data_IF_598426379790
#
_entry.id   IF_598426379790
#
_cell.length_a   1.000
_cell.length_b   1.000
_cell.length_c   1.000
_cell.angle_alpha   90.00
_cell.angle_beta   90.00
_cell.angle_gamma   90.00
#
_symmetry.space_group_name_H-M   'P 1'
#
loop_
_entity.id
_entity.type
_entity.pdbx_description
1 polymer ?
#
# COMPACT_ATOMS: atom_id res chain seq x y z
N UNK A 1 -25.48 -49.44 28.65
CA UNK A 1 -25.49 -48.46 27.15
C UNK A 1 -26.30 -46.99 27.04
N UNK A 2 -25.36 -45.58 27.21
CA UNK A 2 -26.34 -44.39 26.55
C UNK A 2 -25.45 -43.66 27.39
N UNK A 3 -24.48 -42.96 26.90
CA UNK A 3 -23.48 -42.15 27.31
C UNK A 3 -24.17 -40.64 27.17
N UNK A 4 -24.16 -40.41 28.45
CA UNK A 4 -24.65 -38.41 29.01
C UNK A 4 -22.88 -38.06 28.05
N UNK A 5 -22.93 -37.64 26.97
CA UNK A 5 -21.97 -36.88 26.34
C UNK A 5 -22.30 -35.58 26.08
N UNK A 6 -21.71 -34.80 27.61
CA UNK A 6 -21.84 -33.16 27.82
C UNK A 6 -21.36 -32.25 26.32
N UNK A 7 -21.84 -31.61 26.62
CA UNK A 7 -22.01 -30.16 25.75
C UNK A 7 -20.63 -29.93 26.06
N UNK A 8 -19.87 -29.27 25.37
CA UNK A 8 -18.88 -28.25 25.38
C UNK A 8 -17.36 -28.13 25.19
N UNK A 9 -16.86 -27.79 23.71
CA UNK A 9 -15.84 -27.61 23.35
C UNK A 9 -16.07 -26.92 21.74
N UNK A 10 -17.11 -25.69 21.77
CA UNK A 10 -16.88 -24.70 21.53
C UNK A 10 -15.23 -24.45 21.50
N UNK A 11 -15.15 -23.78 20.19
CA UNK A 11 -14.24 -22.68 19.89
C UNK A 11 -11.91 -23.28 20.02
N UNK A 12 -12.09 -23.85 18.77
CA UNK A 12 -10.75 -24.20 18.05
C UNK A 12 -11.75 -24.64 16.50
N UNK A 13 -11.24 -23.71 15.69
CA UNK A 13 -10.36 -22.87 15.63
C UNK A 13 -10.16 -22.92 13.42
N UNK A 14 -10.51 -21.58 13.34
CA UNK A 14 -10.93 -21.29 12.18
C UNK A 14 -10.65 -19.58 11.98
N UNK A 15 -9.73 -19.13 13.02
CA UNK A 15 -9.57 -18.00 12.50
C UNK A 15 -7.95 -17.71 11.35
N UNK A 16 -8.48 -18.16 10.30
CA UNK A 16 -7.45 -17.99 9.67
C UNK A 16 -7.44 -16.55 9.53
N UNK A 17 -6.23 -15.97 9.82
CA UNK A 17 -6.02 -14.35 10.14
C UNK A 17 -6.74 -14.13 8.63
N UNK A 18 -7.70 -13.15 8.63
CA UNK A 18 -7.68 -12.38 7.41
C UNK A 18 -7.15 -11.21 7.64
N UNK A 19 -5.48 -11.59 7.09
CA UNK A 19 -4.75 -10.13 7.21
C UNK A 19 -5.28 -9.30 6.43
N UNK A 20 -6.24 -8.41 7.16
CA UNK A 20 -6.52 -7.35 6.64
C UNK A 20 -5.93 -6.60 6.01
N UNK A 21 -5.09 -6.52 4.89
CA UNK A 21 -4.41 -5.65 4.55
C UNK A 21 -5.21 -4.57 4.23
N UNK A 22 -4.95 -3.01 4.97
CA UNK A 22 -5.15 -1.74 5.97
C UNK A 22 -4.95 -0.93 4.65
N UNK A 23 -6.04 -0.25 4.19
CA UNK A 23 -5.51 1.19 3.74
C UNK A 23 -4.59 1.60 4.94
N UNK A 24 -4.02 2.75 4.15
CA UNK A 24 -2.79 3.60 5.26
C UNK A 24 -3.01 4.44 5.69
N UNK A 25 -2.65 5.04 6.75
CA UNK A 25 -2.36 6.61 7.61
C UNK A 25 -1.28 7.13 6.90
N UNK A 26 -1.37 8.43 7.85
CA UNK A 26 -0.38 9.33 7.13
C UNK A 26 1.25 8.67 7.88
N UNK A 27 0.64 8.27 8.98
CA UNK A 27 2.05 7.91 10.12
C UNK A 27 2.47 6.57 9.52
N UNK A 28 1.85 5.72 8.77
CA UNK A 28 2.22 4.32 8.14
C UNK A 28 2.80 4.81 6.87
N UNK A 29 2.82 5.57 6.29
CA UNK A 29 3.34 6.07 4.86
C UNK A 29 4.48 6.94 5.56
N UNK A 30 4.58 7.44 6.36
CA UNK A 30 5.64 8.13 6.85
C UNK A 30 7.10 7.18 6.40
N UNK A 31 8.63 8.28 6.12
CA UNK A 31 9.43 7.71 5.65
C UNK A 31 10.20 7.47 4.44
N UNK A 32 11.09 6.79 4.08
CA UNK A 32 11.52 5.97 2.85
C UNK A 32 10.94 4.85 2.35
N UNK A 33 10.94 4.48 0.87
CA UNK A 33 10.01 3.14 0.59
C UNK A 33 10.71 3.14 -0.62
N UNK A 34 11.85 2.06 -1.14
CA UNK A 34 11.90 1.79 -2.42
C UNK A 34 11.28 0.62 -3.18
N UNK A 35 11.65 0.76 -4.28
CA UNK A 35 10.95 -0.43 -5.35
C UNK A 35 11.55 -1.68 -5.22
N UNK A 36 10.45 -2.29 -4.86
CA UNK A 36 10.96 -4.45 -5.01
C UNK A 36 11.19 -4.41 -6.23
N UNK A 37 12.44 -4.59 -7.07
CA UNK A 37 12.50 -4.92 -8.37
C UNK A 37 14.38 -5.17 -8.01
N UNK A 38 14.27 -6.28 -9.35
CA UNK A 38 15.60 -6.82 -9.15
C UNK A 38 16.76 -5.48 -9.84
N UNK A 39 16.39 -4.78 -11.05
CA UNK A 39 16.31 -3.25 -11.81
C UNK A 39 17.62 -2.63 -10.35
N UNK A 40 18.36 -2.27 -11.22
CA UNK A 40 19.57 -1.26 -10.73
C UNK A 40 18.63 -0.03 -10.58
N UNK A 41 18.12 0.38 -11.45
CA UNK A 41 17.50 1.85 -11.72
C UNK A 41 16.01 2.03 -11.30
N UNK A 42 16.11 1.61 -9.31
CA UNK A 42 15.09 1.69 -8.57
C UNK A 42 14.09 3.22 -8.40
N UNK A 43 13.09 3.17 -8.35
CA UNK A 43 11.89 3.74 -7.76
C UNK A 43 12.35 4.40 -6.31
N UNK A 44 12.21 5.34 -5.73
CA UNK A 44 12.31 5.65 -4.31
C UNK A 44 10.68 6.99 -4.04
N UNK A 45 10.17 6.39 -2.83
CA UNK A 45 9.21 7.38 -2.50
C UNK A 45 9.53 7.79 -0.87
N UNK A 46 9.36 9.07 -0.55
CA UNK A 46 9.73 9.47 0.74
C UNK A 46 8.90 10.36 1.17
N UNK A 47 7.77 9.60 1.73
CA UNK A 47 6.25 10.53 2.41
C UNK A 47 6.93 11.10 3.78
N UNK A 48 6.51 12.07 3.70
CA UNK A 48 6.54 13.46 4.78
C UNK A 48 5.53 14.35 5.22
N UNK A 49 4.69 13.70 6.22
CA UNK A 49 3.60 14.34 6.72
C UNK A 49 2.44 14.33 5.35
N UNK A 50 2.21 15.31 4.29
CA UNK A 50 1.56 15.98 3.13
C UNK A 50 2.22 16.18 1.99
N UNK A 51 3.21 15.95 2.35
CA UNK A 51 4.33 15.67 1.10
C UNK A 51 5.13 14.32 0.73
N UNK A 52 5.05 14.09 -0.52
CA UNK A 52 5.53 13.11 -1.15
C UNK A 52 6.60 13.53 -1.66
N UNK A 53 7.92 13.12 -1.88
CA UNK A 53 9.05 13.22 -2.94
C UNK A 53 9.06 12.22 -3.24
N UNK A 54 9.07 12.20 -4.99
CA UNK A 54 8.94 10.47 -5.83
C UNK A 54 10.31 11.04 -6.59
N UNK A 55 11.46 10.24 -6.05
CA UNK A 55 12.64 9.65 -7.21
C UNK A 55 12.99 8.93 -7.87
N UNK A 56 12.92 9.29 -9.33
CA UNK A 56 13.12 8.46 -10.45
C UNK A 56 14.45 8.19 -11.09
N UNK A 57 14.71 7.26 -12.04
CA UNK A 57 16.13 6.87 -12.22
C UNK A 57 16.67 8.69 -13.30
N UNK A 58 15.57 9.14 -13.48
CA UNK A 58 16.51 10.39 -14.44
C UNK A 58 15.89 11.57 -13.89
N UNK A 59 14.87 12.04 -13.21
CA UNK A 59 14.28 13.05 -12.26
C UNK A 59 13.90 12.98 -10.46
N UNK A 60 13.20 13.65 -10.21
CA UNK A 60 12.83 13.66 -8.84
C UNK A 60 11.50 14.53 -9.15
N UNK A 61 9.93 14.44 -8.72
CA UNK A 61 9.34 14.76 -8.24
C UNK A 61 9.33 15.62 -6.92
N UNK A 62 8.36 16.53 -6.87
CA UNK A 62 7.37 16.57 -5.47
C UNK A 62 5.96 16.62 -5.61
N UNK A 63 4.90 16.42 -5.02
CA UNK A 63 3.60 16.16 -5.02
C UNK A 63 3.52 16.88 -3.64
N UNK A 64 2.52 17.42 -3.01
CA UNK A 64 1.67 17.33 -1.94
C UNK A 64 0.39 15.83 -1.99
N UNK A 65 0.34 15.66 -1.29
CA UNK A 65 -0.92 13.64 -1.38
C UNK A 65 -2.05 13.85 -0.19
N UNK A 66 -2.94 13.56 -0.48
CA UNK A 66 -4.24 13.26 0.87
C UNK A 66 -4.73 11.70 0.36
N UNK A 67 -5.41 10.97 1.66
CA UNK A 67 -5.85 9.59 1.58
C UNK A 67 -7.12 9.81 1.22
N UNK A 68 -8.38 9.28 0.73
CA UNK A 68 -9.65 8.77 0.51
C UNK A 68 -9.31 7.32 1.43
N UNK A 69 -9.66 6.75 2.27
CA UNK A 69 -10.06 5.86 3.17
C UNK A 69 -11.29 5.35 2.24
N UNK A 70 -12.22 5.70 2.12
CA UNK A 70 -13.43 5.32 1.45
C UNK A 70 -13.25 5.02 0.69
N UNK A 71 -12.81 5.30 -0.69
CA UNK A 71 -12.40 4.81 -2.13
C UNK A 71 -10.97 3.69 -2.19
N UNK A 72 -10.33 4.18 -1.11
CA UNK A 72 -8.69 3.48 -0.77
C UNK A 72 -8.51 3.61 -2.07
N UNK A 73 -7.96 5.23 -2.16
CA UNK A 73 -6.94 5.89 -2.83
C UNK A 73 -5.91 7.38 -2.72
N UNK A 74 -4.83 6.78 -2.76
CA UNK A 74 -4.20 8.08 -2.63
C UNK A 74 -3.98 8.92 -3.69
N UNK A 75 -4.18 10.45 -3.87
CA UNK A 75 -4.24 11.47 -4.39
C UNK A 75 -2.84 12.30 -4.38
N UNK A 76 -2.12 12.30 -5.65
CA UNK A 76 -1.23 13.15 -5.93
C UNK A 76 -1.13 14.75 -6.52
N UNK A 77 -0.63 15.71 -6.27
CA UNK A 77 -1.22 16.88 -6.73
C UNK A 77 -0.01 17.60 -6.68
N UNK A 78 0.06 18.32 -7.96
CA UNK A 78 1.34 18.88 -8.42
C UNK A 78 1.17 20.42 -9.07
N UNK A 79 1.96 21.09 -9.62
CA UNK A 79 1.33 22.06 -10.22
C UNK A 79 1.15 21.75 -12.13
N UNK A 80 1.14 20.90 -12.20
CA UNK A 80 0.89 19.91 -13.23
C UNK A 80 -0.73 19.56 -13.59
N UNK A 81 -1.17 19.04 -12.24
CA UNK A 81 -2.72 18.45 -12.33
C UNK A 81 -2.29 17.35 -11.06
N UNK A 82 -3.77 16.62 -10.99
CA UNK A 82 -3.93 15.79 -10.07
C UNK A 82 -3.93 14.22 -10.71
N UNK A 83 -3.50 12.79 -9.89
CA UNK A 83 -3.47 11.62 -10.22
C UNK A 83 -4.01 11.09 -8.85
N UNK A 84 -5.15 10.00 -9.29
CA UNK A 84 -5.45 8.97 -8.02
C UNK A 84 -4.85 7.84 -8.62
N UNK A 85 -4.33 6.93 -7.78
CA UNK A 85 -4.01 6.05 -7.69
C UNK A 85 -4.44 4.57 -6.62
N UNK A 86 -5.23 3.61 -6.55
CA UNK A 86 -5.55 2.94 -5.75
C UNK A 86 -4.27 2.30 -4.77
N UNK A 87 -3.96 2.04 -3.39
CA UNK A 87 -3.07 1.80 -2.88
C UNK A 87 -3.84 0.26 -1.67
N UNK A 88 -2.57 -0.52 -1.76
CA UNK A 88 -2.44 -1.53 -0.56
C UNK A 88 -1.17 -1.66 0.10
N UNK A 89 -1.91 -1.38 1.30
CA UNK A 89 -0.41 -2.21 2.85
C UNK A 89 -0.50 -2.93 3.57
N UNK A 90 0.60 -3.63 2.67
CA UNK A 90 0.78 -4.40 4.75
C UNK A 90 1.65 -3.75 5.23
N UNK A 91 1.04 -3.76 6.37
CA UNK A 91 1.87 -3.33 7.49
C UNK A 91 2.72 -4.49 7.98
N UNK A 92 2.17 -5.54 7.72
CA UNK A 92 3.52 -7.03 8.43
C UNK A 92 4.62 -6.62 7.60
N UNK A 93 4.41 -6.84 6.26
CA UNK A 93 5.58 -6.76 5.59
C UNK A 93 6.12 -5.57 5.54
N UNK A 94 5.67 -4.52 5.79
CA UNK A 94 6.25 -3.19 5.64
C UNK A 94 5.98 -2.63 3.91
N UNK A 95 5.46 -3.45 3.23
CA UNK A 95 4.63 -3.05 1.68
C UNK A 95 3.85 -2.42 1.78
N UNK A 96 3.96 -1.89 0.32
CA UNK A 96 2.91 -0.74 -0.26
C UNK A 96 3.29 -1.05 -1.82
N UNK A 97 2.31 -1.07 -2.06
CA UNK A 97 1.60 -1.72 -3.88
C UNK A 97 0.90 -0.34 -4.11
N UNK A 98 1.03 0.68 -5.07
CA UNK A 98 0.84 1.61 -5.97
C UNK A 98 -0.08 1.04 -7.05
N UNK A 99 -0.52 1.58 -7.82
CA UNK A 99 -1.73 0.75 -9.03
C UNK A 99 -1.23 2.05 -9.81
N UNK A 100 -0.99 1.84 -10.74
CA UNK A 100 -0.73 2.76 -12.34
C UNK A 100 0.06 3.63 -12.21
N UNK A 101 1.09 3.87 -11.00
CA UNK A 101 1.87 4.65 -10.86
C UNK A 101 3.23 5.84 -11.58
N UNK A 102 3.09 4.59 -12.47
CA UNK A 102 4.20 4.75 -13.59
C UNK A 102 3.74 4.87 -14.79
N UNK A 103 2.46 5.03 -15.14
CA UNK A 103 1.22 5.26 -16.57
C UNK A 103 1.16 3.55 -16.68
N UNK A 104 -0.26 3.21 -16.50
CA UNK A 104 -0.79 1.82 -16.64
C UNK A 104 -1.34 2.12 -18.66
N UNK A 105 -1.40 1.12 -18.98
CA UNK A 105 -2.39 1.00 -20.15
C UNK A 105 -3.77 0.81 -20.20
N UNK A 106 -4.60 0.69 -20.66
CA UNK A 106 -6.21 0.59 -20.19
C UNK A 106 -6.29 -0.84 -20.26
N UNK A 107 -5.14 -1.31 -20.90
CA UNK A 107 -5.82 -2.95 -20.95
C UNK A 107 -4.48 -3.75 -19.90
N UNK A 108 -4.34 -3.04 -19.01
CA UNK A 108 -3.52 -3.56 -18.18
C UNK A 108 -2.57 -2.90 -16.84
N UNK A 109 -3.56 -3.41 -15.58
CA UNK A 109 -3.30 -2.44 -14.38
C UNK A 109 -2.10 -2.70 -14.35
N UNK A 110 -0.68 -1.48 -14.11
CA UNK A 110 0.31 -1.90 -13.15
C UNK A 110 0.60 -1.69 -11.97
N UNK A 111 1.04 -3.00 -11.30
CA UNK A 111 1.41 -2.64 -10.05
C UNK A 111 2.55 -2.01 -9.59
N UNK A 112 3.27 -1.22 -8.63
CA UNK A 112 4.71 -0.95 -8.80
C UNK A 112 4.56 -1.33 -6.89
N UNK A 113 5.49 -1.85 -6.78
CA UNK A 113 5.56 -2.61 -5.01
C UNK A 113 6.29 -1.26 -4.59
N UNK A 114 6.55 -0.91 -3.09
CA UNK A 114 7.34 -0.60 -2.35
C UNK A 114 7.90 -1.52 -1.29
N UNK A 115 8.69 -1.31 -0.78
CA UNK A 115 9.12 -1.76 0.50
C UNK A 115 9.64 -0.68 1.33
N UNK A 116 9.29 -0.37 3.09
CA UNK A 116 9.76 0.39 3.68
C UNK A 116 11.63 0.13 3.99
N UNK A 117 12.52 1.48 4.15
CA UNK A 117 13.77 1.44 4.03
C UNK A 117 13.76 1.88 6.31
#
# INVERSE_FOLDING_TARGET
>A
MKKLIFILVLTTTFFVSCKKEKFPDIDDLSGSWIEQTDHFNKHKLIFNKEVLIFIKPTSIDTFSYHLDKKQELIFFTSSIGESNHKVLFDKKENKLSIWDLLGGIPEKEIVTVFLKE
#
